data_IF_142960076800
#
_entry.id   IF_142960076800
#
_cell.length_a   1.000
_cell.length_b   1.000
_cell.length_c   1.000
_cell.angle_alpha   90.00
_cell.angle_beta   90.00
_cell.angle_gamma   90.00
#
_symmetry.space_group_name_H-M   'P 1'
#
loop_
_entity.id
_entity.type
_entity.pdbx_description
1 polymer ?
#
# COMPACT_ATOMS: atom_id res chain seq x y z
N UNK A 1 -17.97 31.43 -60.04
CA UNK A 1 -19.32 31.45 -58.30
C UNK A 1 -18.00 30.92 -57.63
N UNK A 2 -17.77 31.89 -56.67
CA UNK A 2 -16.81 31.67 -55.62
C UNK A 2 -16.85 30.03 -54.66
N UNK A 3 -15.83 29.95 -54.76
CA UNK A 3 -15.30 28.74 -53.81
C UNK A 3 -15.63 28.43 -52.44
N UNK A 4 -17.10 27.97 -52.28
CA UNK A 4 -17.56 28.00 -50.64
C UNK A 4 -16.32 27.83 -49.51
N UNK A 5 -16.08 28.55 -49.03
CA UNK A 5 -15.36 28.30 -47.79
C UNK A 5 -16.37 27.56 -46.76
N UNK A 6 -16.02 26.22 -46.54
CA UNK A 6 -16.21 24.83 -45.92
C UNK A 6 -15.68 25.48 -44.70
N UNK A 7 -16.20 26.42 -43.85
CA UNK A 7 -16.09 27.06 -42.70
C UNK A 7 -17.03 25.65 -41.54
N UNK A 8 -16.09 24.88 -41.29
CA UNK A 8 -16.89 23.54 -41.01
C UNK A 8 -16.89 24.15 -39.63
N UNK A 9 -18.39 24.26 -38.75
CA UNK A 9 -18.72 24.60 -37.74
C UNK A 9 -17.81 24.08 -36.76
N UNK A 10 -16.90 24.99 -36.20
CA UNK A 10 -15.93 23.60 -34.74
C UNK A 10 -17.36 23.64 -33.64
N UNK A 11 -17.54 22.83 -33.21
CA UNK A 11 -18.71 22.49 -32.82
C UNK A 11 -17.88 23.52 -31.06
N UNK A 12 -19.36 24.06 -31.01
CA UNK A 12 -19.02 24.97 -29.56
C UNK A 12 -18.95 24.13 -28.52
N UNK A 13 -17.28 24.58 -27.96
CA UNK A 13 -17.14 24.23 -26.59
C UNK A 13 -17.65 24.61 -25.31
N UNK A 14 -18.66 25.56 -25.36
CA UNK A 14 -19.83 25.86 -24.51
C UNK A 14 -20.71 24.54 -24.57
N UNK A 15 -20.68 24.73 -22.61
CA UNK A 15 -21.65 23.31 -22.25
C UNK A 15 -21.50 21.94 -22.51
N UNK A 16 -19.62 21.66 -22.86
CA UNK A 16 -18.81 20.67 -23.33
C UNK A 16 -18.23 20.21 -21.33
N UNK A 17 -18.60 18.70 -20.98
CA UNK A 17 -17.73 18.48 -19.70
C UNK A 17 -16.26 17.99 -19.98
N UNK A 18 -15.70 18.66 -19.21
CA UNK A 18 -14.21 18.80 -19.56
C UNK A 18 -13.89 19.03 -18.35
N UNK A 19 -11.95 18.73 -18.66
CA UNK A 19 -11.09 18.36 -16.60
C UNK A 19 -10.21 20.11 -16.76
N UNK A 20 -10.41 20.49 -15.49
CA UNK A 20 -9.46 21.44 -15.93
C UNK A 20 -8.43 21.71 -14.36
N UNK A 21 -7.53 22.23 -14.23
CA UNK A 21 -6.45 22.28 -13.27
C UNK A 21 -7.15 23.42 -11.95
N UNK A 22 -7.53 22.65 -10.78
CA UNK A 22 -7.73 23.47 -9.37
C UNK A 22 -7.05 23.45 -8.84
N UNK A 23 -6.67 25.00 -8.59
CA UNK A 23 -5.47 25.17 -7.69
C UNK A 23 -5.02 25.04 -6.32
N UNK A 24 -5.74 23.92 -5.58
CA UNK A 24 -5.45 23.17 -4.57
C UNK A 24 -6.21 21.59 -4.68
N UNK A 25 -6.92 21.10 -5.49
CA UNK A 25 -7.41 20.12 -6.01
C UNK A 25 -6.99 19.21 -6.86
N UNK A 26 -6.39 19.99 -7.92
CA UNK A 26 -5.69 19.23 -9.23
C UNK A 26 -6.93 19.68 -10.20
N UNK A 27 -6.75 18.16 -11.10
CA UNK A 27 -7.74 18.03 -11.90
C UNK A 27 -9.19 17.41 -11.43
N UNK A 28 -10.11 18.21 -11.99
CA UNK A 28 -11.77 18.45 -11.80
C UNK A 28 -12.39 18.45 -12.39
N UNK A 29 -13.57 17.73 -12.59
CA UNK A 29 -15.00 17.94 -13.37
C UNK A 29 -14.94 19.24 -13.32
N UNK A 30 -15.56 20.07 -14.67
CA UNK A 30 -16.09 21.19 -14.64
C UNK A 30 -17.09 21.21 -16.25
N UNK A 31 -17.65 22.11 -16.27
CA UNK A 31 -18.49 22.23 -17.73
C UNK A 31 -18.13 23.62 -17.88
N UNK A 32 -17.74 23.74 -19.26
CA UNK A 32 -17.18 25.24 -19.71
C UNK A 32 -18.75 26.02 -19.43
N UNK A 33 -18.69 27.21 -19.50
CA UNK A 33 -19.54 28.13 -19.13
C UNK A 33 -19.33 29.22 -20.02
N UNK A 34 -18.53 29.97 -20.41
CA UNK A 34 -18.45 30.45 -21.41
C UNK A 34 -16.61 30.46 -21.82
N UNK A 35 -16.38 30.97 -23.46
CA UNK A 35 -15.04 31.30 -23.77
C UNK A 35 -15.02 32.22 -24.18
N UNK A 36 -13.82 32.62 -23.88
CA UNK A 36 -13.40 34.69 -24.15
C UNK A 36 -11.94 34.50 -24.81
N UNK A 37 -11.57 35.45 -25.78
CA UNK A 37 -10.66 35.51 -26.81
C UNK A 37 -10.01 37.11 -25.81
N UNK A 38 -8.39 36.97 -25.35
CA UNK A 38 -7.75 37.75 -24.58
C UNK A 38 -6.54 38.16 -25.38
N UNK A 39 -5.97 39.40 -24.88
CA UNK A 39 -4.25 39.74 -25.68
C UNK A 39 -4.00 38.71 -25.13
N UNK A 40 -3.64 38.09 -24.11
CA UNK A 40 -2.77 36.82 -24.02
C UNK A 40 -2.79 35.69 -24.21
N UNK A 41 -4.05 35.06 -24.72
CA UNK A 41 -4.89 34.16 -25.33
C UNK A 41 -6.62 33.72 -24.98
N UNK A 42 -6.70 32.71 -25.05
CA UNK A 42 -7.78 32.00 -24.61
C UNK A 42 -8.13 31.75 -23.21
N UNK A 43 -9.16 32.20 -22.62
CA UNK A 43 -9.72 31.96 -21.34
C UNK A 43 -11.01 31.43 -21.41
N UNK A 44 -11.33 30.45 -20.57
CA UNK A 44 -12.55 29.62 -20.19
C UNK A 44 -13.25 30.21 -19.07
N UNK A 45 -14.15 30.11 -18.86
CA UNK A 45 -14.74 29.88 -17.50
C UNK A 45 -15.52 28.87 -17.30
N UNK A 46 -15.43 27.95 -16.56
CA UNK A 46 -15.91 26.53 -16.23
C UNK A 46 -16.29 26.56 -14.31
N UNK A 47 -17.40 26.04 -15.15
CA UNK A 47 -18.06 25.61 -13.60
C UNK A 47 -18.21 24.03 -12.82
N UNK A 48 -17.74 24.33 -11.62
CA UNK A 48 -17.91 22.65 -10.96
C UNK A 48 -18.58 22.29 -10.53
N UNK A 49 -18.80 20.98 -10.32
CA UNK A 49 -20.16 20.64 -9.42
C UNK A 49 -20.64 21.04 -8.13
N UNK A 50 -19.67 21.75 -7.86
CA UNK A 50 -20.15 22.60 -6.41
C UNK A 50 -20.85 23.96 -6.76
N UNK A 51 -20.46 24.38 -7.36
CA UNK A 51 -21.37 25.97 -8.26
C UNK A 51 -20.44 26.69 -8.35
N UNK A 52 -19.22 26.49 -8.01
CA UNK A 52 -18.58 27.41 -7.94
C UNK A 52 -17.81 27.50 -9.73
N UNK A 53 -17.12 28.99 -10.02
CA UNK A 53 -16.57 29.05 -11.10
C UNK A 53 -15.77 29.89 -11.34
N UNK A 54 -14.66 29.01 -12.32
CA UNK A 54 -13.07 29.34 -12.35
C UNK A 54 -13.04 29.85 -13.71
N UNK A 55 -11.95 30.87 -13.63
CA UNK A 55 -11.53 31.64 -15.45
C UNK A 55 -9.89 30.79 -15.27
N UNK A 56 -9.54 29.96 -16.74
CA UNK A 56 -8.66 29.06 -16.78
C UNK A 56 -8.03 29.58 -18.13
N UNK A 57 -6.51 29.27 -18.56
CA UNK A 57 -6.42 29.47 -19.83
C UNK A 57 -6.67 28.25 -20.61
N UNK A 58 -6.87 28.24 -22.17
CA UNK A 58 -7.91 27.38 -22.88
C UNK A 58 -6.29 26.50 -22.99
N UNK A 59 -5.38 25.94 -22.18
CA UNK A 59 -4.19 25.31 -22.54
C UNK A 59 -4.10 24.06 -22.04
N UNK A 60 -3.44 22.82 -22.12
CA UNK A 60 -2.49 21.50 -22.40
C UNK A 60 -2.36 21.59 -20.84
N UNK A 61 -2.10 22.81 -20.08
CA UNK A 61 -1.78 22.63 -18.05
C UNK A 61 -2.61 23.17 -17.50
N UNK A 62 -3.77 23.50 -18.26
CA UNK A 62 -5.22 23.97 -17.23
C UNK A 62 -6.39 23.36 -17.67
N UNK A 63 -6.97 22.80 -18.68
CA UNK A 63 -7.53 22.60 -19.21
C UNK A 63 -7.75 21.52 -20.10
N UNK A 64 -8.41 20.28 -19.66
CA UNK A 64 -8.49 19.20 -20.82
C UNK A 64 -9.83 19.01 -21.25
N UNK A 65 -9.98 18.60 -22.71
CA UNK A 65 -11.23 18.53 -23.45
C UNK A 65 -10.74 16.73 -24.14
N UNK A 66 -12.01 15.61 -22.91
CA UNK A 66 -11.66 14.10 -23.91
C UNK A 66 -12.60 14.40 -24.77
N UNK A 67 -12.10 13.60 -25.80
CA UNK A 67 -12.50 13.55 -27.36
C UNK A 67 -13.12 12.34 -27.44
N UNK A 68 -13.30 11.57 -26.62
CA UNK A 68 -13.85 10.22 -26.86
C UNK A 68 -15.08 10.13 -26.22
N UNK A 69 -16.09 9.63 -27.12
CA UNK A 69 -17.54 9.32 -26.23
C UNK A 69 -17.72 8.50 -24.93
N UNK A 70 -18.70 8.73 -23.82
CA UNK A 70 -18.46 7.57 -22.62
C UNK A 70 -17.16 7.55 -21.93
N UNK A 71 -16.12 8.47 -21.96
CA UNK A 71 -15.15 8.49 -21.76
C UNK A 71 -15.23 8.90 -20.23
N UNK A 72 -15.79 9.40 -19.89
CA UNK A 72 -16.00 10.06 -18.14
C UNK A 72 -17.17 8.32 -17.64
N UNK A 73 -17.77 7.49 -17.82
CA UNK A 73 -18.65 6.83 -16.88
C UNK A 73 -17.08 4.90 -17.29
N UNK A 74 -16.27 5.13 -18.17
CA UNK A 74 -14.95 4.25 -18.01
C UNK A 74 -14.65 4.24 -17.43
N UNK A 75 -14.37 3.26 -16.34
CA UNK A 75 -13.74 2.58 -15.37
C UNK A 75 -13.36 1.40 -15.34
N UNK A 76 -12.11 1.01 -16.19
CA UNK A 76 -11.75 -0.16 -16.85
C UNK A 76 -11.10 -1.17 -15.50
N UNK A 77 -10.88 -2.28 -15.43
CA UNK A 77 -10.40 -2.60 -14.54
C UNK A 77 -8.29 -3.06 -15.20
N UNK A 78 -8.38 -2.52 -16.24
CA UNK A 78 -7.03 -2.58 -16.60
C UNK A 78 -6.90 -0.78 -17.22
N UNK A 79 -5.79 -0.38 -17.33
CA UNK A 79 -5.78 1.19 -17.13
C UNK A 79 -5.14 1.24 -18.63
N UNK A 80 -4.77 0.20 -19.48
CA UNK A 80 -4.18 -0.21 -20.83
C UNK A 80 -5.84 0.34 -21.56
N UNK A 81 -6.95 -0.32 -20.76
CA UNK A 81 -8.31 0.38 -21.50
C UNK A 81 -8.74 1.66 -21.22
N UNK A 82 -7.93 2.79 -20.87
CA UNK A 82 -8.46 3.87 -21.17
C UNK A 82 -8.36 4.56 -22.18
N UNK A 83 -9.67 5.03 -22.49
CA UNK A 83 -9.79 5.52 -24.01
C UNK A 83 -8.91 7.00 -24.40
N UNK A 84 -8.07 7.16 -23.46
CA UNK A 84 -7.61 8.50 -23.63
C UNK A 84 -6.18 8.93 -22.45
N UNK A 85 -5.45 8.72 -22.78
CA UNK A 85 -4.26 8.68 -21.75
C UNK A 85 -3.89 10.12 -21.42
N UNK A 86 -4.23 10.71 -20.01
CA UNK A 86 -4.33 11.84 -19.49
C UNK A 86 -4.21 11.82 -18.12
N UNK A 87 -3.64 12.28 -16.96
CA UNK A 87 -3.44 12.74 -16.24
C UNK A 87 -4.74 12.96 -15.08
N UNK A 88 -5.24 13.64 -16.26
CA UNK A 88 -7.07 14.29 -15.29
C UNK A 88 -7.92 12.98 -15.55
N UNK A 89 -7.95 12.15 -16.74
CA UNK A 89 -8.62 11.20 -16.29
C UNK A 89 -8.49 9.73 -15.81
N UNK A 90 -6.98 9.72 -15.54
CA UNK A 90 -6.16 8.76 -14.87
C UNK A 90 -6.54 9.29 -13.27
N UNK A 91 -6.56 10.07 -12.96
CA UNK A 91 -7.01 10.56 -11.19
C UNK A 91 -8.10 10.48 -11.39
N UNK A 92 -9.47 11.19 -12.28
CA UNK A 92 -11.22 10.27 -12.74
C UNK A 92 -11.17 8.78 -12.40
N UNK A 93 -10.76 8.22 -12.78
CA UNK A 93 -10.75 6.78 -12.88
C UNK A 93 -10.41 6.25 -11.60
N UNK A 94 -9.21 6.54 -11.07
CA UNK A 94 -8.71 5.99 -9.80
C UNK A 94 -9.58 6.60 -8.56
N UNK A 95 -10.07 7.74 -8.55
CA UNK A 95 -11.08 8.55 -7.81
C UNK A 95 -12.61 7.77 -7.63
N UNK A 96 -13.00 7.37 -8.69
CA UNK A 96 -14.11 6.87 -9.16
C UNK A 96 -14.19 5.29 -8.59
N UNK A 97 -13.09 4.62 -9.01
CA UNK A 97 -13.12 3.13 -8.37
C UNK A 97 -12.45 3.05 -7.24
N UNK A 98 -11.62 4.24 -6.57
CA UNK A 98 -11.64 4.25 -4.91
C UNK A 98 -13.04 4.38 -4.42
N UNK A 99 -14.01 5.42 -5.08
CA UNK A 99 -15.16 5.67 -4.13
C UNK A 99 -16.35 4.23 -4.40
N UNK A 100 -15.57 2.96 -5.16
CA UNK A 100 -16.88 2.06 -5.52
C UNK A 100 -15.95 0.91 -4.83
N UNK A 101 -14.53 1.00 -3.96
CA UNK A 101 -14.07 0.01 -3.35
C UNK A 101 -13.48 -0.76 -4.48
N UNK A 102 -12.79 0.07 -5.32
CA UNK A 102 -12.39 -1.01 -6.51
C UNK A 102 -10.82 -0.45 -6.40
N UNK A 103 -10.40 -0.74 -5.14
CA UNK A 103 -8.71 -0.23 -5.24
C UNK A 103 -7.61 -1.11 -5.89
N UNK A 104 -8.00 -2.06 -7.15
CA UNK A 104 -6.95 -2.77 -7.55
C UNK A 104 -7.36 -2.80 -8.91
N UNK A 105 -6.44 -1.97 -9.69
CA UNK A 105 -6.23 -2.10 -11.22
C UNK A 105 -5.15 -3.02 -11.77
N UNK A 106 -5.13 -3.07 -12.80
CA UNK A 106 -4.48 -3.95 -14.40
C UNK A 106 -3.37 -2.34 -14.79
N UNK A 107 -2.29 -2.58 -14.88
CA UNK A 107 -1.73 -1.97 -16.03
C UNK A 107 -1.06 -2.81 -17.00
N UNK A 108 -1.55 -3.57 -17.93
CA UNK A 108 -1.22 -5.01 -18.34
C UNK A 108 -0.96 -6.02 -17.18
N UNK A 109 0.21 -6.24 -17.31
CA UNK A 109 0.35 -7.65 -16.35
C UNK A 109 0.96 -6.97 -14.88
N UNK A 110 1.05 -5.69 -15.02
CA UNK A 110 1.71 -5.14 -13.36
C UNK A 110 -0.16 -5.02 -12.39
N UNK A 111 0.02 -4.56 -11.26
CA UNK A 111 -1.57 -4.74 -10.65
C UNK A 111 -1.00 -2.91 -9.69
N UNK A 112 -1.48 -1.83 -9.99
CA UNK A 112 -1.98 -0.89 -9.28
C UNK A 112 -3.19 -0.86 -8.28
N UNK A 113 -2.67 -0.43 -6.84
CA UNK A 113 -3.36 -0.43 -5.55
C UNK A 113 -3.50 1.22 -4.99
N UNK A 114 -4.42 1.14 -4.40
CA UNK A 114 -5.16 2.56 -3.80
C UNK A 114 -5.48 1.87 -2.57
N UNK A 115 -4.04 2.05 -1.42
CA UNK A 115 -4.72 2.17 -0.21
C UNK A 115 -6.13 2.02 0.65
N UNK A 116 -7.62 1.77 0.59
CA UNK A 116 -8.56 1.77 1.02
C UNK A 116 -8.60 2.60 2.51
N UNK A 117 -7.43 2.22 3.35
CA UNK A 117 -7.54 2.36 4.85
C UNK A 117 -9.14 1.61 5.05
N UNK A 118 -9.83 0.85 4.83
CA UNK A 118 -10.82 -0.15 5.62
C UNK A 118 -10.87 -1.45 5.14
N UNK A 119 -11.65 -2.20 5.22
CA UNK A 119 -11.45 -3.89 5.00
C UNK A 119 -12.64 -3.79 3.87
N UNK A 120 -12.37 -4.33 2.96
CA UNK A 120 -13.34 -4.62 1.85
C UNK A 120 -13.90 -5.82 1.43
N UNK A 121 -15.11 -6.30 1.76
CA UNK A 121 -15.35 -7.57 1.26
C UNK A 121 -14.95 -8.39 0.27
N UNK A 122 -14.81 -7.67 -0.64
CA UNK A 122 -14.59 -8.44 -2.09
C UNK A 122 -12.92 -8.68 -2.32
N UNK A 123 -12.30 -8.25 -1.53
CA UNK A 123 -10.86 -8.87 -1.48
C UNK A 123 -10.64 -9.50 -0.23
N UNK A 124 -11.37 -9.80 0.76
CA UNK A 124 -11.33 -10.60 1.90
C UNK A 124 -11.13 -12.55 1.20
N UNK A 125 -10.22 -12.84 2.09
CA UNK A 125 -9.59 -14.60 1.52
C UNK A 125 -10.33 -15.14 1.40
N UNK A 126 -11.83 -15.31 1.44
CA UNK A 126 -12.57 -16.17 0.28
C UNK A 126 -12.79 -16.17 -1.21
N UNK A 127 -12.37 -14.91 -1.44
CA UNK A 127 -12.51 -14.34 -3.42
C UNK A 127 -11.07 -15.31 -3.89
N UNK A 128 -10.44 -15.41 -2.66
CA UNK A 128 -8.96 -16.03 -3.37
C UNK A 128 -8.87 -17.22 -4.15
N UNK A 129 -10.14 -18.06 -3.86
CA UNK A 129 -10.56 -19.63 -4.81
C UNK A 129 -10.78 -19.36 -6.24
N UNK A 130 -11.35 -18.05 -6.31
CA UNK A 130 -11.27 -17.40 -7.93
C UNK A 130 -10.24 -17.73 -9.12
N UNK A 131 -9.04 -17.20 -7.84
CA UNK A 131 -7.68 -17.43 -8.67
C UNK A 131 -7.01 -18.80 -8.78
N UNK A 132 -6.86 -19.42 -7.29
CA UNK A 132 -6.89 -21.12 -7.26
C UNK A 132 -7.33 -21.89 -7.94
N UNK A 133 -8.61 -22.02 -8.73
CA UNK A 133 -9.03 -22.71 -9.89
C UNK A 133 -8.39 -22.69 -10.79
N UNK A 134 -7.23 -21.91 -11.36
CA UNK A 134 -6.74 -21.42 -12.55
C UNK A 134 -4.99 -22.15 -12.26
N UNK A 135 -5.07 -22.77 -11.47
CA UNK A 135 -3.76 -23.05 -11.01
C UNK A 135 -2.81 -23.93 -12.51
N UNK A 136 -3.36 -24.33 -13.76
CA UNK A 136 -3.09 -24.89 -14.59
C UNK A 136 -2.70 -23.87 -15.65
N UNK A 137 -3.51 -22.83 -15.72
CA UNK A 137 -2.55 -22.06 -16.84
C UNK A 137 -2.14 -20.17 -15.86
N UNK A 138 -1.36 -20.18 -16.83
CA UNK A 138 -0.79 -18.72 -16.11
C UNK A 138 -1.63 -17.11 -16.17
N UNK A 139 -2.27 -18.00 -17.64
CA UNK A 139 -3.27 -16.30 -17.85
C UNK A 139 -4.56 -16.59 -17.35
N UNK A 140 -5.23 -15.92 -16.67
CA UNK A 140 -6.14 -16.04 -15.73
C UNK A 140 -7.14 -15.16 -16.99
N UNK A 141 -8.13 -15.91 -16.15
CA UNK A 141 -9.98 -14.69 -17.47
C UNK A 141 -9.52 -13.80 -16.88
N UNK A 142 -10.10 -12.85 -18.25
CA UNK A 142 -10.25 -11.22 -18.39
C UNK A 142 -11.17 -11.10 -17.75
N UNK A 143 -12.17 -11.91 -17.37
CA UNK A 143 -13.85 -11.50 -16.31
C UNK A 143 -13.08 -11.45 -14.64
N UNK A 144 -12.03 -11.83 -14.39
CA UNK A 144 -11.98 -11.89 -12.78
C UNK A 144 -11.24 -10.67 -12.86
N UNK A 145 -11.36 -9.90 -11.54
CA UNK A 145 -11.38 -8.64 -11.13
C UNK A 145 -9.72 -8.36 -10.60
N UNK A 146 -9.04 -7.38 -11.28
CA UNK A 146 -7.59 -7.12 -10.78
C UNK A 146 -7.69 -7.40 -9.20
N UNK A 147 -6.45 -8.15 -9.07
CA UNK A 147 -5.73 -8.05 -7.52
C UNK A 147 -4.31 -8.40 -6.88
N UNK A 148 -3.91 -8.28 -6.21
CA UNK A 148 -2.12 -9.03 -5.73
C UNK A 148 -2.45 -10.37 -5.92
N UNK A 149 -3.06 -11.39 -5.76
CA UNK A 149 -3.24 -12.82 -5.99
C UNK A 149 -3.03 -12.87 -7.53
N UNK A 150 -3.69 -12.18 -8.79
CA UNK A 150 -3.02 -12.19 -9.91
C UNK A 150 -1.71 -12.53 -10.17
N UNK A 151 -0.81 -11.49 -9.49
CA UNK A 151 0.78 -11.34 -9.85
C UNK A 151 1.54 -12.48 -9.12
N UNK A 152 0.92 -13.38 -7.79
CA UNK A 152 1.21 -14.62 -7.17
C UNK A 152 1.23 -15.35 -8.02
N UNK A 153 -0.42 -15.51 -8.60
CA UNK A 153 -0.23 -16.54 -9.18
C UNK A 153 0.48 -16.70 -10.63
N UNK A 154 0.57 -15.90 -11.25
CA UNK A 154 1.33 -15.88 -12.31
C UNK A 154 2.58 -16.23 -12.43
N UNK A 155 3.60 -15.45 -11.01
CA UNK A 155 4.73 -15.96 -10.66
C UNK A 155 4.98 -17.03 -10.01
N UNK A 156 3.85 -18.00 -9.11
CA UNK A 156 3.92 -19.35 -8.82
C UNK A 156 3.63 -20.30 -9.97
N UNK A 157 2.57 -20.03 -11.29
CA UNK A 157 2.25 -20.77 -12.29
C UNK A 157 3.64 -20.74 -12.94
N UNK A 158 4.34 -19.81 -13.82
CA UNK A 158 5.21 -19.50 -14.22
C UNK A 158 6.83 -20.04 -13.77
N UNK A 159 6.60 -19.67 -12.03
CA UNK A 159 7.82 -20.88 -11.43
C UNK A 159 7.69 -22.24 -11.86
N UNK A 160 6.57 -22.82 -11.89
CA UNK A 160 6.40 -24.41 -11.44
C UNK A 160 6.90 -24.84 -13.11
N UNK A 161 5.86 -23.81 -14.41
CA UNK A 161 5.62 -24.33 -15.47
C UNK A 161 7.67 -24.28 -15.97
N UNK A 162 8.10 -23.08 -15.70
CA UNK A 162 9.46 -23.14 -15.88
C UNK A 162 10.72 -23.67 -15.15
N UNK A 163 10.13 -24.33 -14.07
CA UNK A 163 11.42 -25.12 -13.04
C UNK A 163 12.05 -23.57 -12.47
N UNK A 164 12.04 -21.77 -12.48
CA UNK A 164 12.86 -21.23 -12.61
C UNK A 164 12.14 -20.04 -11.59
N UNK A 165 13.17 -19.10 -10.91
CA UNK A 165 13.01 -18.40 -10.22
C UNK A 165 12.30 -17.18 -10.45
N UNK A 166 11.74 -16.69 -9.98
CA UNK A 166 10.50 -15.57 -10.39
C UNK A 166 10.70 -14.17 -8.86
N UNK A 167 10.64 -13.04 -9.61
CA UNK A 167 10.67 -12.05 -8.68
C UNK A 167 8.75 -11.00 -8.38
N UNK A 168 9.10 -10.88 -7.55
CA UNK A 168 7.77 -9.60 -7.01
C UNK A 168 8.45 -8.57 -6.46
N UNK A 169 8.22 -7.27 -7.42
CA UNK A 169 8.88 -5.87 -6.56
C UNK A 169 7.23 -5.10 -6.15
N UNK A 170 7.53 -5.05 -4.60
CA UNK A 170 6.18 -4.45 -4.53
C UNK A 170 6.66 -2.41 -4.37
N UNK A 171 6.40 -1.57 -4.82
CA UNK A 171 6.76 -0.11 -5.10
C UNK A 171 5.50 0.63 -4.32
N UNK A 172 6.30 2.05 -4.03
CA UNK A 172 5.05 2.70 -3.56
C UNK A 172 5.32 3.41 -2.35
N UNK A 173 4.76 4.70 -2.00
CA UNK A 173 4.94 5.65 -0.73
C UNK A 173 4.55 4.82 0.84
N UNK A 174 5.26 5.21 1.55
CA UNK A 174 4.95 4.87 2.73
C UNK A 174 3.51 4.91 3.24
N UNK A 175 2.76 4.00 3.83
CA UNK A 175 1.51 3.82 3.71
C UNK A 175 0.81 3.08 2.53
N UNK A 176 0.98 3.40 1.63
CA UNK A 176 0.37 3.15 0.23
C UNK A 176 -0.40 1.37 0.34
N UNK A 177 0.14 0.32 1.76
CA UNK A 177 -0.12 -1.14 1.45
C UNK A 177 0.75 -1.91 0.80
N UNK A 178 1.44 -1.62 0.28
CA UNK A 178 2.75 -2.69 0.27
C UNK A 178 2.79 -3.71 0.98
N UNK A 179 3.16 -3.66 2.36
CA UNK A 179 3.29 -4.50 3.43
C UNK A 179 2.03 -5.46 3.19
N UNK A 180 0.49 -5.49 3.00
CA UNK A 180 -0.65 -5.93 3.36
C UNK A 180 -0.99 -6.25 2.13
N UNK A 181 -0.02 -5.88 1.02
CA UNK A 181 -0.27 -6.39 -0.48
C UNK A 181 0.44 -7.94 -0.16
N UNK A 182 1.89 -7.78 0.06
CA UNK A 182 2.71 -8.83 0.42
C UNK A 182 2.40 -9.70 0.80
N UNK A 183 1.70 -9.86 2.65
CA UNK A 183 0.48 -10.54 3.20
C UNK A 183 -0.13 -11.08 2.01
N UNK A 184 -0.97 -10.56 1.37
CA UNK A 184 -2.07 -11.45 0.54
C UNK A 184 -1.58 -12.15 -0.18
N UNK A 185 0.03 -12.30 -0.79
CA UNK A 185 0.52 -13.06 -1.89
C UNK A 185 0.91 -14.07 -1.45
N UNK A 186 2.00 -14.05 -0.13
CA UNK A 186 2.03 -14.71 0.85
C UNK A 186 0.77 -15.95 0.84
N UNK A 187 -0.25 -15.77 1.57
CA UNK A 187 -1.43 -16.57 1.61
C UNK A 187 -1.99 -17.15 0.42
N UNK A 188 -1.50 -16.17 -0.60
CA UNK A 188 -2.00 -17.01 -1.45
C UNK A 188 -0.75 -18.32 -2.24
N UNK A 189 0.29 -18.22 -1.94
CA UNK A 189 1.26 -19.27 -2.27
C UNK A 189 1.01 -20.67 -1.44
N UNK A 190 0.93 -20.21 -0.02
CA UNK A 190 0.64 -21.22 1.21
C UNK A 190 -0.90 -21.39 1.08
N UNK A 191 -1.98 -21.28 0.41
CA UNK A 191 -2.85 -22.06 -0.42
C UNK A 191 -2.90 -22.81 -1.80
N UNK A 192 -2.06 -22.09 -2.37
CA UNK A 192 -1.76 -22.87 -3.65
C UNK A 192 -1.03 -23.93 -3.86
N UNK A 193 0.12 -23.76 -2.37
CA UNK A 193 0.84 -24.83 -2.05
C UNK A 193 -0.04 -26.58 -1.71
N UNK A 194 -1.05 -25.94 -1.17
CA UNK A 194 -1.93 -27.07 -0.17
C UNK A 194 -2.82 -27.54 -1.46
N UNK A 195 -3.49 -27.39 -2.35
CA UNK A 195 -3.46 -27.12 -3.66
C UNK A 195 -3.52 -28.20 -4.41
N UNK A 196 -2.05 -27.79 -4.51
CA UNK A 196 -0.57 -29.10 -5.63
C UNK A 196 -0.12 -30.35 -4.58
N UNK A 197 -0.40 -30.47 -3.23
CA UNK A 197 0.28 -31.47 -2.33
C UNK A 197 -1.16 -31.39 -1.09
N UNK A 198 -2.06 -32.29 -0.94
CA UNK A 198 -3.34 -32.37 0.19
C UNK A 198 -3.03 -33.26 0.93
N UNK A 199 -1.58 -33.71 1.13
CA UNK A 199 -0.88 -33.99 2.22
C UNK A 199 -1.15 -33.41 3.62
N UNK A 200 -1.41 -34.00 4.92
CA UNK A 200 -1.77 -33.41 6.16
C UNK A 200 0.06 -33.00 6.42
N UNK A 201 0.65 -33.25 6.27
CA UNK A 201 1.90 -32.66 6.58
C UNK A 201 2.29 -31.68 6.00
N UNK A 202 1.73 -31.00 4.63
CA UNK A 202 2.15 -29.80 3.95
C UNK A 202 1.04 -28.95 4.30
N UNK A 203 -0.88 -29.36 4.63
CA UNK A 203 -1.29 -28.52 5.47
C UNK A 203 -0.93 -27.84 7.04
N UNK A 204 0.07 -28.90 7.86
CA UNK A 204 0.36 -28.84 9.00
C UNK A 204 1.71 -28.04 8.55
N UNK A 205 2.18 -28.02 7.58
CA UNK A 205 3.85 -26.92 7.17
C UNK A 205 3.00 -25.55 6.29
N UNK A 206 2.09 -25.41 5.78
CA UNK A 206 1.71 -24.35 5.76
C UNK A 206 1.08 -23.72 7.10
N UNK A 207 0.65 -24.03 7.78
CA UNK A 207 -0.43 -23.25 8.97
C UNK A 207 1.15 -22.97 9.71
N UNK A 208 1.97 -23.76 10.15
CA UNK A 208 3.38 -23.35 10.87
C UNK A 208 4.19 -22.18 10.23
N UNK A 209 4.31 -21.93 8.88
CA UNK A 209 4.59 -21.15 8.27
C UNK A 209 3.99 -20.02 8.43
N UNK A 210 2.57 -20.08 8.19
CA UNK A 210 1.77 -18.47 8.14
C UNK A 210 2.02 -17.99 9.29
N UNK A 211 1.70 -18.86 10.04
CA UNK A 211 1.94 -18.27 12.41
C UNK A 211 3.36 -18.00 12.16
N UNK A 212 4.45 -18.62 12.33
CA UNK A 212 5.95 -17.94 11.87
C UNK A 212 6.12 -16.53 11.21
N UNK A 213 5.27 -16.61 9.83
CA UNK A 213 5.40 -15.18 9.25
C UNK A 213 4.64 -13.72 10.08
N UNK A 214 3.42 -14.55 10.83
CA UNK A 214 2.57 -13.05 11.35
C UNK A 214 3.81 -12.72 12.68
N UNK A 215 4.07 -13.73 13.54
CA UNK A 215 4.87 -13.64 14.65
C UNK A 215 6.01 -12.71 14.37
N UNK A 216 6.90 -13.36 13.53
CA UNK A 216 8.37 -12.57 12.90
C UNK A 216 7.80 -11.17 11.78
N UNK A 217 6.80 -10.93 11.74
CA UNK A 217 6.29 -9.77 11.23
C UNK A 217 6.13 -8.66 12.54
N UNK A 218 5.53 -9.03 13.34
CA UNK A 218 5.27 -8.56 15.03
C UNK A 218 6.42 -7.72 15.46
N UNK A 219 7.88 -9.22 15.59
CA UNK A 219 8.73 -8.41 15.81
C UNK A 219 9.67 -7.15 14.89
N UNK A 220 9.40 -7.12 13.74
CA UNK A 220 9.97 -6.56 13.16
C UNK A 220 9.77 -5.84 12.38
N UNK A 221 8.24 -5.40 12.55
CA UNK A 221 7.54 -4.10 13.20
C UNK A 221 7.80 -3.26 13.89
N UNK A 222 8.08 -3.76 14.99
CA UNK A 222 8.18 -3.04 16.74
C UNK A 222 9.53 -2.64 16.70
N UNK A 223 10.56 -3.56 15.87
CA UNK A 223 11.84 -2.94 15.80
C UNK A 223 12.62 -1.90 14.42
N UNK A 224 11.51 -2.09 13.47
CA UNK A 224 12.45 -1.40 12.10
C UNK A 224 10.88 -0.49 11.98
N UNK A 225 9.34 -0.30 12.65
CA UNK A 225 8.47 0.55 12.09
C UNK A 225 8.45 1.78 13.12
N UNK A 226 8.03 2.62 12.59
CA UNK A 226 7.77 4.11 13.14
C UNK A 226 6.86 5.15 12.88
N UNK A 227 6.22 5.93 13.42
CA UNK A 227 5.34 6.38 13.10
C UNK A 227 6.24 7.61 12.34
N UNK A 228 5.25 8.55 11.77
CA UNK A 228 5.90 9.46 10.15
C UNK A 228 4.49 9.93 10.38
N UNK A 229 4.39 11.44 10.21
CA UNK A 229 3.48 13.02 10.04
C UNK A 229 2.16 12.10 9.11
N UNK A 230 2.62 11.12 7.94
CA UNK A 230 1.49 10.47 7.04
C UNK A 230 0.79 8.92 7.87
N UNK A 231 1.65 7.96 8.65
CA UNK A 231 1.82 6.73 8.59
C UNK A 231 1.98 6.64 9.95
N UNK A 232 1.00 6.29 10.82
CA UNK A 232 1.62 5.73 12.12
C UNK A 232 2.31 4.79 12.61
N UNK A 233 2.00 3.25 11.11
CA UNK A 233 3.08 2.30 11.55
C UNK A 233 3.67 2.16 10.04
N UNK A 234 4.43 3.08 9.84
CA UNK A 234 5.66 3.03 8.88
C UNK A 234 6.91 2.31 8.83
N UNK A 235 7.07 1.32 7.85
CA UNK A 235 8.55 0.18 7.62
C UNK A 235 9.44 1.41 7.86
N UNK A 236 10.76 1.43 8.08
CA UNK A 236 12.01 2.36 8.00
C UNK A 236 13.18 1.28 7.40
N UNK A 237 12.46 0.11 6.54
CA UNK A 237 13.62 -0.82 6.26
C UNK A 237 12.99 -1.34 5.04
N UNK A 238 13.64 -1.88 4.17
CA UNK A 238 13.37 -2.79 3.22
C UNK A 238 13.17 -4.62 3.81
N UNK A 239 12.16 -4.89 3.24
CA UNK A 239 12.22 -6.52 3.08
C UNK A 239 12.40 -7.40 2.55
N UNK A 240 13.34 -8.36 2.01
CA UNK A 240 13.55 -8.70 0.96
C UNK A 240 12.97 -10.15 1.37
N UNK A 241 11.73 -11.03 0.65
CA UNK A 241 11.33 -12.17 1.04
C UNK A 241 11.67 -13.33 -0.02
N UNK A 242 12.41 -14.46 0.61
CA UNK A 242 12.83 -15.64 -0.60
C UNK A 242 11.86 -16.72 -0.32
N UNK A 243 10.44 -16.85 -1.09
CA UNK A 243 10.28 -17.80 -0.74
C UNK A 243 10.31 -19.14 -1.66
N UNK A 244 10.68 -20.36 -0.90
CA UNK A 244 11.12 -21.91 -1.48
C UNK A 244 10.09 -22.59 -1.87
N UNK A 245 10.49 -23.59 -2.68
CA UNK A 245 9.60 -24.43 -3.18
C UNK A 245 10.42 -25.55 -3.81
N UNK A 246 9.50 -27.24 -3.47
CA UNK A 246 10.13 -28.01 -3.81
C UNK A 246 10.14 -27.83 -5.35
N UNK A 247 10.66 -29.16 -6.21
CA UNK A 247 10.28 -29.42 -7.60
C UNK A 247 8.90 -29.93 -8.45
N UNK A 248 7.73 -30.00 -7.11
CA UNK A 248 6.64 -30.16 -7.40
C UNK A 248 5.60 -28.70 -6.99
N UNK A 249 6.46 -27.77 -6.73
CA UNK A 249 5.94 -26.24 -6.82
C UNK A 249 5.28 -26.55 -5.40
N UNK A 250 5.82 -27.10 -4.10
CA UNK A 250 4.93 -26.88 -2.77
C UNK A 250 6.26 -26.19 -2.11
N UNK A 251 5.01 -25.23 -1.42
CA UNK A 251 6.63 -24.40 -0.57
C UNK A 251 6.82 -25.01 0.46
N UNK A 252 8.10 -24.75 1.08
CA UNK A 252 9.38 -25.85 1.87
C UNK A 252 9.57 -24.41 2.81
N UNK A 253 9.72 -23.30 2.74
CA UNK A 253 9.69 -22.25 3.57
C UNK A 253 9.98 -21.34 3.06
N UNK A 254 10.40 -19.56 4.19
CA UNK A 254 10.80 -18.76 3.54
C UNK A 254 12.03 -18.23 4.22
N UNK A 255 12.46 -17.18 3.72
CA UNK A 255 13.62 -16.72 4.00
C UNK A 255 13.90 -15.14 3.96
N UNK A 256 13.66 -14.06 5.27
CA UNK A 256 13.31 -12.71 5.31
C UNK A 256 14.40 -11.78 5.36
N UNK A 257 15.27 -11.30 5.05
CA UNK A 257 16.22 -10.29 5.05
C UNK A 257 15.77 -8.93 4.93
N UNK A 258 16.13 -8.22 6.49
CA UNK A 258 15.45 -6.78 6.60
C UNK A 258 16.92 -6.27 5.82
N UNK A 259 16.75 -4.93 4.96
CA UNK A 259 17.79 -4.06 4.50
C UNK A 259 17.64 -2.78 4.46
N UNK A 260 18.55 -2.13 4.69
CA UNK A 260 18.56 -0.59 4.86
C UNK A 260 17.53 0.34 5.72
N UNK A 261 17.84 -0.40 7.08
CA UNK A 261 17.18 0.66 8.08
C UNK A 261 17.79 1.52 8.28
N UNK A 262 16.58 2.66 8.77
CA UNK A 262 17.04 4.29 9.03
C UNK A 262 17.88 4.09 10.20
N UNK A 263 18.85 4.20 10.18
CA UNK A 263 19.74 4.12 12.17
C UNK A 263 19.55 5.28 12.29
N UNK A 264 19.83 6.34 11.08
CA UNK A 264 19.69 8.05 12.13
C UNK A 264 18.36 7.95 13.29
N UNK A 265 17.40 7.19 12.36
CA UNK A 265 16.02 7.32 13.43
C UNK A 265 16.16 6.74 15.14
N UNK A 266 17.02 5.75 15.22
CA UNK A 266 17.12 5.20 16.56
C UNK A 266 17.89 6.29 17.56
N UNK A 267 18.13 7.55 17.11
CA UNK A 267 18.65 8.58 18.29
C UNK A 267 17.65 9.63 17.31
N UNK A 268 17.34 10.16 16.62
CA UNK A 268 16.54 11.62 15.98
C UNK A 268 14.87 11.00 15.25
N UNK A 269 14.61 11.90 15.55
CA UNK A 269 13.29 11.90 14.58
C UNK A 269 12.61 13.48 14.03
N UNK A 270 11.61 13.55 12.82
CA UNK A 270 11.19 15.03 13.18
C UNK A 270 10.09 15.14 13.82
N UNK A 271 9.31 16.66 13.39
CA UNK A 271 8.26 16.81 14.23
C UNK A 271 7.09 16.10 13.91
N UNK A 272 5.98 15.94 15.20
CA UNK A 272 4.85 14.80 15.48
C UNK A 272 5.41 13.28 14.37
N UNK A 273 6.38 13.19 14.93
CA UNK A 273 7.23 11.87 14.74
C UNK A 273 7.63 10.93 15.88
N UNK A 274 7.55 9.36 15.63
CA UNK A 274 8.36 8.85 16.26
C UNK A 274 9.38 8.33 15.86
N UNK A 275 10.39 7.90 17.07
CA UNK A 275 11.57 6.54 16.82
C UNK A 275 10.98 5.60 16.43
N UNK A 276 11.63 4.68 17.04
CA UNK A 276 11.15 3.13 16.62
C UNK A 276 10.32 2.53 17.63
N UNK A 277 9.14 2.12 17.31
CA UNK A 277 7.76 1.51 17.99
C UNK A 277 8.35 0.90 19.64
N UNK A 278 9.66 0.05 19.16
CA UNK A 278 9.63 -0.73 20.57
C UNK A 278 10.24 -0.27 21.83
N UNK A 279 10.98 0.96 21.51
CA UNK A 279 11.43 1.82 22.58
C UNK A 279 10.49 1.98 23.61
N UNK A 280 8.53 2.86 22.56
CA UNK A 280 7.85 3.08 23.28
C UNK A 280 6.83 2.07 24.17
N UNK A 281 7.00 0.98 23.50
CA UNK A 281 6.10 -1.02 23.62
C UNK A 281 7.30 -0.98 24.87
N UNK A 282 8.49 -1.22 25.29
CA UNK A 282 9.45 -1.25 26.13
C UNK A 282 9.11 -0.13 27.43
N UNK A 283 8.98 1.40 27.20
CA UNK A 283 9.12 1.96 28.10
C UNK A 283 7.31 1.95 28.98
N UNK A 284 6.31 1.50 27.75
CA UNK A 284 4.98 1.11 28.30
C UNK A 284 4.39 -0.22 28.87
N UNK A 285 5.39 -0.61 28.03
CA UNK A 285 4.41 -2.63 28.91
C UNK A 285 5.50 -3.37 29.22
N UNK A 286 6.57 -2.17 29.93
CA UNK A 286 7.33 -3.22 30.61
C UNK A 286 6.72 -4.08 32.47
N UNK A 287 7.17 -4.60 32.98
CA UNK A 287 6.83 -4.94 33.94
C UNK A 287 7.30 -4.36 35.09
N UNK A 288 7.01 -4.76 36.50
CA UNK A 288 7.66 -3.94 37.45
C UNK A 288 9.34 -4.51 38.04
N UNK A 289 9.14 -5.58 37.78
CA UNK A 289 11.19 -6.26 37.63
C UNK A 289 12.01 -5.80 36.55
N UNK A 290 11.40 -5.98 34.95
CA UNK A 290 11.73 -5.66 34.23
C UNK A 290 12.40 -3.88 34.26
N UNK A 291 11.46 -3.36 34.78
CA UNK A 291 11.48 -1.47 34.46
C UNK A 291 12.54 -1.53 35.83
N UNK A 292 12.52 -1.91 37.14
CA UNK A 292 13.82 -1.85 37.81
C UNK A 292 15.24 -2.86 37.45
N UNK A 293 14.94 -3.46 36.68
CA UNK A 293 16.53 -4.20 36.29
C UNK A 293 16.82 -3.12 35.07
N UNK A 294 15.73 -2.72 33.66
CA UNK A 294 16.63 -1.68 33.42
C UNK A 294 16.24 -0.08 33.56
N UNK A 295 15.96 0.24 34.86
CA UNK A 295 15.96 1.50 35.66
C UNK A 295 15.02 2.41 34.32
N UNK A 296 14.00 1.60 33.83
CA UNK A 296 12.92 1.98 33.25
C UNK A 296 11.93 3.50 33.75
N UNK A 297 11.79 4.80 33.73
CA UNK A 297 11.24 5.73 33.83
C UNK A 297 10.06 5.96 33.13
N UNK A 298 8.99 7.46 33.11
CA UNK A 298 8.24 7.77 32.42
C UNK A 298 8.55 7.94 30.80
N UNK A 299 8.19 7.68 29.78
CA UNK A 299 8.08 8.59 28.62
C UNK A 299 9.21 9.38 28.46
N UNK A 300 8.27 10.79 29.51
CA UNK A 300 8.46 11.89 28.97
C UNK A 300 9.57 12.19 29.99
N UNK A 301 10.25 11.40 30.59
CA UNK A 301 11.94 11.35 31.12
C UNK A 301 12.88 10.77 30.22
N UNK A 302 12.63 10.40 28.86
CA UNK A 302 14.05 10.25 27.99
C UNK A 302 14.00 11.61 26.68
N UNK A 303 14.80 12.21 26.65
CA UNK A 303 14.67 12.97 25.59
C UNK A 303 14.78 12.36 24.08
N UNK A 304 15.35 11.08 24.05
CA UNK A 304 14.91 10.35 22.68
C UNK A 304 13.50 10.10 22.29
N UNK A 305 12.58 9.94 23.38
CA UNK A 305 11.29 9.94 23.30
C UNK A 305 10.35 10.89 22.86
N UNK A 306 11.20 12.01 23.46
CA UNK A 306 10.67 13.38 23.07
C UNK A 306 10.82 13.73 22.18
N UNK A 307 11.79 13.59 21.24
CA UNK A 307 12.69 14.30 19.96
C UNK A 307 11.51 14.63 19.24
N UNK A 308 10.16 14.15 19.13
CA UNK A 308 9.01 14.16 17.93
C UNK A 308 7.67 15.19 18.64
N UNK A 309 8.22 14.82 19.39
CA UNK A 309 6.62 15.72 20.29
C UNK A 309 5.47 15.13 20.39
N UNK A 310 6.00 13.65 19.89
CA UNK A 310 4.74 12.47 19.87
C UNK A 310 5.13 11.33 20.42
N UNK A 311 4.71 11.28 22.15
CA UNK A 311 4.58 10.40 22.67
C UNK A 311 3.66 8.92 22.86
N UNK A 312 2.51 9.37 22.69
CA UNK A 312 1.35 8.22 22.77
C UNK A 312 0.57 8.27 21.54
N UNK A 313 0.21 7.26 20.98
CA UNK A 313 -0.70 6.99 19.90
C UNK A 313 -1.86 6.51 20.03
N UNK A 314 -2.53 6.57 21.87
CA UNK A 314 -3.99 5.95 22.14
C UNK A 314 -4.93 6.65 21.26
N UNK A 315 -4.89 7.96 21.24
CA UNK A 315 -5.97 8.74 19.98
C UNK A 315 -6.04 8.03 19.02
N UNK A 316 -5.37 7.11 18.45
CA UNK A 316 -5.35 6.21 17.27
C UNK A 316 -5.41 4.95 17.33
N UNK A 317 -5.86 5.02 18.38
CA UNK A 317 -6.39 3.38 19.30
C UNK A 317 -4.90 2.47 19.22
N UNK A 318 -3.94 2.95 19.26
CA UNK A 318 -2.77 2.23 19.50
C UNK A 318 -2.67 1.93 20.80
N UNK A 319 -2.17 1.08 21.35
CA UNK A 319 -1.50 0.44 22.87
C UNK A 319 -0.50 0.24 22.67
N UNK A 320 0.61 0.98 23.13
CA UNK A 320 2.51 0.23 23.15
C UNK A 320 2.49 -0.36 24.41
N UNK A 321 1.60 -0.55 25.23
CA UNK A 321 1.84 -1.43 26.78
C UNK A 321 0.77 -2.82 26.29
N UNK A 322 0.10 -3.16 25.54
CA UNK A 322 -0.47 -4.14 24.89
C UNK A 322 0.23 -4.14 23.52
N UNK A 323 0.89 -3.86 22.47
CA UNK A 323 1.55 -4.27 21.70
C UNK A 323 3.15 -4.60 22.40
N UNK A 324 3.55 -4.53 23.34
CA UNK A 324 4.50 -4.72 23.73
C UNK A 324 4.34 -6.28 24.24
N UNK A 325 3.28 -6.92 24.79
CA UNK A 325 2.63 -8.12 25.37
C UNK A 325 2.54 -8.89 23.94
N UNK A 326 1.97 -7.81 22.99
CA UNK A 326 2.29 -8.95 21.96
C UNK A 326 3.58 -9.59 20.96
N UNK A 327 4.40 -8.32 21.11
CA UNK A 327 5.99 -8.86 20.99
C UNK A 327 6.80 -9.52 21.84
N UNK A 328 6.41 -9.86 23.13
CA UNK A 328 7.10 -10.90 23.55
C UNK A 328 6.22 -12.28 23.28
N UNK A 329 5.41 -11.88 23.51
CA UNK A 329 4.73 -13.51 22.88
C UNK A 329 4.63 -13.98 21.13
N UNK A 330 5.40 -12.95 20.58
CA UNK A 330 5.70 -13.20 19.13
C UNK A 330 7.50 -13.72 19.38
N UNK A 331 8.11 -13.39 20.40
CA UNK A 331 9.43 -13.08 20.41
C UNK A 331 9.28 -15.03 20.85
N UNK A 332 8.93 -15.30 21.96
CA UNK A 332 8.59 -17.13 21.99
C UNK A 332 8.24 -17.74 21.33
N UNK A 333 6.83 -17.33 20.43
CA UNK A 333 6.20 -17.74 19.48
C UNK A 333 7.34 -18.23 18.28
N UNK A 334 8.30 -17.59 17.82
CA UNK A 334 9.33 -17.42 16.97
C UNK A 334 10.81 -18.71 17.59
N UNK A 335 11.07 -18.71 19.03
CA UNK A 335 11.57 -19.22 19.58
C UNK A 335 13.05 -18.57 20.31
N UNK A 336 12.31 -17.45 20.42
CA UNK A 336 13.72 -16.71 21.08
C UNK A 336 13.39 -17.38 23.18
N UNK A 337 14.48 -17.78 23.77
CA UNK A 337 14.61 -17.83 25.41
C UNK A 337 14.21 -17.09 25.89
N UNK A 338 13.48 -17.22 27.06
CA UNK A 338 13.64 -15.87 28.05
C UNK A 338 14.77 -15.36 28.36
N UNK A 339 16.53 -15.81 28.33
CA UNK A 339 17.85 -15.43 28.46
C UNK A 339 17.98 -14.59 27.24
N UNK A 340 17.90 -15.15 25.71
CA UNK A 340 17.98 -14.22 24.72
C UNK A 340 16.95 -13.05 24.70
N UNK A 341 15.56 -12.67 25.03
CA UNK A 341 14.49 -12.29 25.39
C UNK A 341 15.37 -10.80 26.53
N UNK A 342 15.80 -11.17 27.87
CA UNK A 342 16.33 -10.26 28.60
C UNK A 342 17.51 -9.46 28.15
N UNK A 343 18.59 -10.41 27.08
CA UNK A 343 19.50 -9.99 26.87
C UNK A 343 19.25 -9.14 25.55
N UNK A 344 18.25 -9.30 24.83
CA UNK A 344 17.43 -8.13 23.61
C UNK A 344 17.22 -7.15 24.29
N UNK A 345 16.83 -7.06 25.46
CA UNK A 345 16.15 -5.57 26.33
C UNK A 345 17.62 -5.12 26.69
N UNK A 346 18.34 -5.69 27.78
CA UNK A 346 19.34 -5.17 27.97
C UNK A 346 20.29 -4.46 26.99
N UNK A 347 20.52 -4.80 25.79
CA UNK A 347 21.09 -4.35 24.77
C UNK A 347 20.63 -3.33 23.94
N UNK A 348 19.00 -3.20 24.05
CA UNK A 348 17.99 -1.97 23.30
C UNK A 348 18.34 -1.34 23.88
N UNK A 349 18.41 -1.01 25.69
CA UNK A 349 18.34 0.02 26.49
C UNK A 349 19.42 -0.11 27.45
N UNK A 350 20.28 0.96 26.98
CA UNK A 350 21.42 1.33 28.06
C UNK A 350 21.49 2.56 29.11
N UNK A 351 20.81 1.87 30.20
CA UNK A 351 20.49 3.49 31.66
C UNK A 351 21.61 4.89 31.39
N UNK A 352 22.93 3.87 30.86
CA UNK A 352 24.07 4.73 31.07
C UNK A 352 24.13 6.26 29.28
N UNK A 353 23.35 5.54 28.91
CA UNK A 353 22.94 6.31 27.04
C UNK A 353 22.20 7.46 27.34
N UNK A 354 21.74 7.93 28.30
CA UNK A 354 20.15 8.52 28.69
C UNK A 354 20.67 10.19 28.23
#
# INVERSE_FOLDING_TARGET
MEVGSSDGMRPSLIGQMVFFFHPIRAWELAVVASMEEQHDGKMATVRCKSGETFSVPVTADFLFFPTTPGVFDSFPDDLLEMPELHDALLLHVLRNRHARDLTYMRIGEMVLSVNPFKVIASQADNCMELYLDHLDTAKLPSGLPPHVWSVAHRAYVEMRARQANHSIIASGESGSGKTEACKKMLKYLCAASERVATDVAVSQRMQRISEKVQMSSVVMESFGNAKTVKNDNSSRFGKFMEVQFDADGVMMGLRVTPFLLERSRAVTCGADERVYHVFYQLVAGADGAMRERLRLGDARSFVLLGKGGCLSLKNNGIDDARDFQVLQAALTSIGFSEEEQDTLWEHLWDPYCT
#
